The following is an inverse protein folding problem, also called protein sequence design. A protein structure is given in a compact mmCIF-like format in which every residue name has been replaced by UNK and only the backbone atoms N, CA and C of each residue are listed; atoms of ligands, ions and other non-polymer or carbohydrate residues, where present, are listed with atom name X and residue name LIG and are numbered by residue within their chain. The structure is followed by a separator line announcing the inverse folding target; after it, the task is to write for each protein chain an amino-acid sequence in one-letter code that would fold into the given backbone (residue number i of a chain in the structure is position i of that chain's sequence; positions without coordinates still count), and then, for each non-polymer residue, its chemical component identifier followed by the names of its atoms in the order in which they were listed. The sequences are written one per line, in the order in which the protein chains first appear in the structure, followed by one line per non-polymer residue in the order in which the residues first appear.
data_IF_821610613360
#
_entry.id   IF_821610613360
#
_cell.length_a   1.000
_cell.length_b   1.000
_cell.length_c   1.000
_cell.angle_alpha   90.00
_cell.angle_beta   90.00
_cell.angle_gamma   90.00
#
_symmetry.space_group_name_H-M   'P 1'
#
loop_
_entity.id
_entity.type
_entity.pdbx_description
1 polymer ?
#
# COMPACT_ATOMS: atom_id res chain seq x y z
N UNK A 1 -7.54 -17.77 -8.92
CA UNK A 1 -6.89 -16.98 -8.04
C UNK A 1 -5.40 -16.47 -8.27
N UNK A 2 -5.35 -15.69 -8.37
CA UNK A 2 -5.58 -14.06 -8.28
C UNK A 2 -5.12 -13.54 -9.72
N UNK A 3 -6.42 -12.42 -10.31
CA UNK A 3 -6.47 -11.64 -11.23
C UNK A 3 -5.68 -10.45 -10.68
N UNK A 4 -4.86 -10.06 -10.78
CA UNK A 4 -3.84 -8.45 -10.14
C UNK A 4 -4.57 -7.27 -11.02
N UNK A 5 -4.96 -5.86 -10.60
CA UNK A 5 -5.31 -5.25 -10.88
C UNK A 5 -3.49 -4.47 -12.01
N UNK A 6 -3.83 -4.23 -12.92
CA UNK A 6 -2.48 -3.75 -13.82
C UNK A 6 -2.84 -2.16 -14.34
N UNK A 7 -1.91 -1.40 -14.74
CA UNK A 7 -2.48 -0.31 -15.21
C UNK A 7 -3.28 0.14 -16.29
N UNK A 8 -3.55 -1.16 -17.00
CA UNK A 8 -4.45 -1.22 -18.59
C UNK A 8 -6.14 -1.12 -17.69
N UNK A 9 -6.17 -1.22 -16.33
CA UNK A 9 -7.43 -1.26 -15.24
C UNK A 9 -8.79 -0.11 -15.93
N UNK A 10 -9.49 -0.50 -16.61
CA UNK A 10 -10.67 0.38 -17.05
C UNK A 10 -11.91 0.32 -15.92
N UNK A 11 -11.28 1.59 -15.07
CA UNK A 11 -12.22 2.02 -14.55
C UNK A 11 -13.80 2.00 -14.25
N UNK A 12 -13.89 1.48 -13.09
CA UNK A 12 -15.62 1.18 -13.20
C UNK A 12 -16.20 1.21 -11.37
N UNK A 13 -17.09 1.16 -11.22
CA UNK A 13 -17.55 1.37 -9.63
C UNK A 13 -17.75 -0.03 -9.13
N UNK A 14 -17.18 -0.68 -7.96
CA UNK A 14 -16.80 -1.82 -7.92
C UNK A 14 -17.39 -2.05 -6.23
N UNK A 15 -18.53 -1.79 -5.45
CA UNK A 15 -19.11 -1.30 -4.59
C UNK A 15 -19.10 -2.75 -3.83
N UNK A 16 -18.87 -3.81 -4.03
CA UNK A 16 -19.00 -5.05 -3.30
C UNK A 16 -17.30 -5.48 -3.17
N UNK A 17 -16.42 -4.70 -3.60
CA UNK A 17 -15.35 -5.32 -3.14
C UNK A 17 -14.63 -4.68 -2.58
N UNK A 18 -13.88 -5.39 -1.43
CA UNK A 18 -13.04 -5.25 -0.30
C UNK A 18 -11.52 -5.55 -0.40
N UNK A 19 -10.69 -6.12 -1.33
CA UNK A 19 -9.54 -6.11 -1.06
C UNK A 19 -9.09 -6.29 -2.41
N UNK A 20 -8.10 -5.34 -2.86
CA UNK A 20 -7.69 -5.21 -3.95
C UNK A 20 -5.95 -5.37 -3.90
N UNK A 21 -5.35 -6.56 -4.91
CA UNK A 21 -4.03 -6.50 -5.22
C UNK A 21 -4.00 -5.88 -6.45
N UNK A 22 -2.49 -5.15 -6.44
CA UNK A 22 -2.11 -4.53 -7.78
C UNK A 22 -0.66 -5.06 -8.17
N UNK A 23 -0.32 -5.40 -9.33
CA UNK A 23 0.80 -5.82 -9.72
C UNK A 23 1.00 -5.40 -11.20
N UNK A 24 2.18 -4.76 -11.59
CA UNK A 24 2.50 -4.73 -12.78
C UNK A 24 3.65 -4.34 -13.29
N UNK A 25 4.38 -4.55 -14.14
CA UNK A 25 5.81 -4.39 -14.74
C UNK A 25 6.01 -2.79 -14.94
N UNK A 26 4.92 -2.54 -15.36
CA UNK A 26 5.09 -0.75 -15.11
C UNK A 26 4.94 -0.20 -13.56
N UNK A 27 5.53 1.20 -13.31
CA UNK A 27 4.95 1.98 -12.48
C UNK A 27 3.58 2.28 -11.92
N UNK A 28 2.90 2.09 -10.97
CA UNK A 28 1.82 3.22 -10.50
C UNK A 28 1.67 4.12 -10.10
N UNK A 29 1.64 5.31 -10.85
CA UNK A 29 1.44 6.60 -10.76
C UNK A 29 0.23 7.51 -10.04
N UNK A 30 0.31 8.39 -9.31
CA UNK A 30 -0.70 9.10 -8.33
C UNK A 30 -1.99 8.79 -8.64
N UNK A 31 -2.40 8.84 -10.33
CA UNK A 31 -3.30 8.90 -10.95
C UNK A 31 -3.82 7.49 -11.06
N UNK A 32 -3.06 6.50 -11.36
CA UNK A 32 -3.61 5.15 -10.32
C UNK A 32 -4.63 5.02 -9.47
N UNK A 33 -3.92 5.86 -8.10
CA UNK A 33 -4.34 5.14 -7.13
C UNK A 33 -5.43 5.88 -6.77
N UNK A 34 -6.04 7.51 -7.72
CA UNK A 34 -7.01 7.56 -7.59
C UNK A 34 -7.93 7.11 -8.06
N UNK A 35 -7.89 6.56 -9.11
CA UNK A 35 -9.22 5.62 -9.88
C UNK A 35 -9.00 4.23 -9.26
N UNK A 36 -8.18 3.58 -8.45
CA UNK A 36 -8.61 2.55 -7.90
C UNK A 36 -9.43 3.13 -6.45
N UNK A 37 -9.26 4.29 -5.74
CA UNK A 37 -10.16 5.07 -4.72
C UNK A 37 -11.43 5.38 -5.13
N UNK A 38 -11.73 5.91 -6.10
CA UNK A 38 -12.88 5.78 -7.15
C UNK A 38 -13.76 4.68 -7.14
N UNK A 39 -12.88 3.57 -7.64
CA UNK A 39 -13.40 2.01 -8.71
C UNK A 39 -13.81 1.40 -6.69
N UNK A 40 -12.99 1.05 -6.38
CA UNK A 40 -12.93 0.52 -4.61
C UNK A 40 -13.75 1.14 -3.80
N UNK A 41 -14.75 1.92 -3.80
CA UNK A 41 -14.95 2.97 -1.97
C UNK A 41 -14.93 1.80 -1.09
N UNK A 42 -15.63 1.07 -0.68
CA UNK A 42 -15.25 0.08 0.14
C UNK A 42 -13.87 -0.90 0.26
N UNK A 43 -13.06 -0.39 0.03
CA UNK A 43 -11.81 -1.51 0.07
C UNK A 43 -11.18 -1.17 1.58
N UNK A 44 -11.02 -2.37 1.64
CA UNK A 44 -10.68 -2.74 3.51
C UNK A 44 -9.26 -3.01 3.01
N UNK A 45 -8.48 -3.28 2.07
CA UNK A 45 -7.19 -3.95 1.81
C UNK A 45 -6.81 -3.82 0.39
N UNK A 46 -5.55 -3.28 0.91
CA UNK A 46 -4.82 -2.74 -0.73
C UNK A 46 -3.59 -3.51 -0.59
N UNK A 47 -3.59 -4.63 -1.41
CA UNK A 47 -1.91 -4.85 -1.42
C UNK A 47 -0.66 -4.76 -3.05
N UNK A 48 0.01 -3.70 -2.58
CA UNK A 48 0.70 -3.57 -3.92
C UNK A 48 2.01 -4.23 -4.28
N UNK A 49 2.30 -4.73 -5.28
CA UNK A 49 3.36 -5.74 -5.27
C UNK A 49 4.19 -5.04 -7.22
N UNK A 50 4.81 -3.63 -6.87
CA UNK A 50 5.67 -2.73 -8.13
C UNK A 50 7.33 -2.90 -7.07
N UNK A 51 8.06 -3.69 -8.02
CA UNK A 51 10.04 -3.41 -7.57
C UNK A 51 10.19 -1.52 -8.48
N UNK A 52 9.29 -1.46 -9.30
CA UNK A 52 9.57 -0.15 -10.15
C UNK A 52 9.13 1.22 -9.48
N UNK A 53 10.69 1.89 -9.03
CA UNK A 53 10.07 3.32 -8.92
C UNK A 53 9.18 4.29 -9.26
N UNK A 54 8.01 5.38 -8.82
CA UNK A 54 7.11 6.19 -9.76
C UNK A 54 7.99 7.05 -10.68
N UNK A 55 7.73 7.29 -11.54
CA UNK A 55 8.33 8.02 -12.74
C UNK A 55 8.39 9.40 -12.25
N UNK A 56 6.73 10.03 -11.72
CA UNK A 56 5.80 11.18 -11.58
C UNK A 56 6.14 11.15 -10.16
N UNK A 57 7.11 11.75 -9.03
CA UNK A 57 7.19 11.95 -7.65
C UNK A 57 6.60 13.53 -7.55
N UNK A 58 4.94 12.96 -6.95
CA UNK A 58 4.80 14.31 -6.91
C UNK A 58 4.78 14.71 -5.52
N UNK A 59 5.80 14.71 -4.75
CA UNK A 59 6.68 15.15 -3.29
C UNK A 59 7.35 16.06 -3.48
N UNK A 60 8.43 15.53 -4.55
CA UNK A 60 9.33 16.51 -4.59
C UNK A 60 9.49 17.66 -5.59
N UNK A 61 8.38 17.52 -6.10
CA UNK A 61 8.08 19.03 -6.90
C UNK A 61 6.95 19.23 -6.58
N UNK A 62 6.78 20.65 -5.68
CA UNK A 62 5.75 21.62 -5.62
C UNK A 62 5.52 22.17 -7.61
N UNK A 63 4.60 21.31 -7.99
CA UNK A 63 3.73 21.85 -9.72
C UNK A 63 4.97 22.87 -9.97
N UNK A 64 5.10 23.48 -10.74
CA UNK A 64 5.42 24.96 -11.60
C UNK A 64 4.34 25.01 -11.84
N UNK A 65 3.04 24.58 -11.63
CA UNK A 65 1.77 24.89 -12.15
C UNK A 65 0.39 25.66 -11.45
N UNK A 66 0.90 25.11 -10.00
CA UNK A 66 0.31 25.16 -9.03
C UNK A 66 -1.22 24.64 -8.96
N UNK A 67 -1.19 23.06 -9.59
CA UNK A 67 -2.32 22.70 -10.04
C UNK A 67 -2.30 21.51 -8.75
N UNK A 68 -3.29 21.82 -8.17
CA UNK A 68 -3.42 21.56 -6.86
C UNK A 68 -4.46 19.90 -7.13
N UNK A 69 -3.53 18.80 -6.45
CA UNK A 69 -4.25 17.81 -6.68
C UNK A 69 -4.85 17.23 -6.24
N UNK A 70 -6.23 16.92 -6.06
CA UNK A 70 -7.32 16.25 -5.39
C UNK A 70 -6.70 15.18 -4.47
N UNK A 71 -7.33 15.22 -3.28
CA UNK A 71 -7.03 14.47 -1.77
C UNK A 71 -7.33 13.04 -2.55
N UNK A 72 -6.72 12.00 -2.32
CA UNK A 72 -7.43 10.43 -2.30
C UNK A 72 -7.45 10.01 -0.78
N UNK A 73 -8.64 9.83 -0.85
CA UNK A 73 -9.49 9.64 0.84
C UNK A 73 -9.36 8.06 0.79
N UNK A 74 -8.56 7.06 1.27
CA UNK A 74 -9.11 5.66 1.64
C UNK A 74 -9.55 5.49 3.12
N UNK A 75 -10.43 6.04 3.29
CA UNK A 75 -11.82 5.92 4.56
C UNK A 75 -12.27 4.76 5.19
N UNK A 76 -11.95 3.78 3.94
CA UNK A 76 -12.67 2.33 4.44
C UNK A 76 -11.43 1.59 5.10
N UNK A 77 -10.25 1.90 4.68
CA UNK A 77 -8.77 0.60 4.13
C UNK A 77 -8.45 0.58 6.04
N UNK A 78 -8.97 -0.93 5.85
CA UNK A 78 -8.18 -1.02 7.57
C UNK A 78 -6.51 -1.93 7.22
N UNK A 79 -6.53 -2.69 6.46
CA UNK A 79 -4.58 -3.38 5.84
C UNK A 79 -3.95 -2.76 4.29
N UNK A 80 -3.15 -2.00 4.90
CA UNK A 80 -2.06 -1.65 3.68
C UNK A 80 -1.34 -2.59 3.46
N UNK A 81 -0.29 -3.42 2.50
CA UNK A 81 0.77 -4.24 2.44
C UNK A 81 1.64 -3.32 1.13
N UNK A 82 2.57 -3.19 1.53
CA UNK A 82 3.74 -3.19 0.77
C UNK A 82 4.89 -3.22 1.29
N UNK A 83 4.59 -4.58 1.58
CA UNK A 83 5.92 -5.84 1.78
C UNK A 83 7.05 -6.09 0.51
N UNK A 84 6.47 -5.46 -0.72
CA UNK A 84 7.09 -6.19 -2.09
C UNK A 84 6.70 -4.97 -2.90
N UNK A 85 6.91 -3.64 -2.27
CA UNK A 85 7.22 -2.49 -3.14
C UNK A 85 8.48 -1.98 -3.34
N UNK A 86 8.95 -1.21 -4.25
CA UNK A 86 9.72 -0.09 -3.92
C UNK A 86 9.32 1.07 -2.89
N UNK A 87 10.14 2.15 -2.53
CA UNK A 87 10.30 2.84 -1.29
C UNK A 87 9.39 4.06 -1.78
N UNK A 88 9.01 4.62 -3.01
CA UNK A 88 8.56 5.63 -3.38
C UNK A 88 7.13 5.30 -2.93
N UNK A 89 6.57 4.02 -3.18
CA UNK A 89 5.13 4.03 -2.74
C UNK A 89 4.61 4.03 -1.48
N UNK A 90 6.23 3.79 -0.36
CA UNK A 90 5.84 3.52 1.14
C UNK A 90 5.73 5.28 1.32
N UNK A 91 6.97 6.33 0.64
CA UNK A 91 6.74 7.50 0.73
C UNK A 91 5.29 8.23 0.12
N UNK A 92 4.91 7.67 -0.88
CA UNK A 92 3.20 8.04 -1.41
C UNK A 92 2.45 8.04 -0.56
N UNK A 93 2.54 6.81 0.54
CA UNK A 93 1.53 6.26 1.00
C UNK A 93 1.84 7.44 2.29
N UNK A 94 2.82 7.39 3.25
CA UNK A 94 3.17 7.82 4.59
C UNK A 94 3.47 9.23 4.75
N UNK A 95 3.93 9.59 3.99
CA UNK A 95 4.69 11.02 3.78
C UNK A 95 3.85 12.10 2.63
N UNK A 96 2.75 11.52 1.63
CA UNK A 96 2.53 12.72 0.88
C UNK A 96 1.03 13.20 1.82
N UNK A 97 1.09 14.22 1.40
CA UNK A 97 -0.30 14.86 2.03
C UNK A 97 -1.49 14.48 1.28
N UNK A 98 -1.72 14.16 -0.18
CA UNK A 98 -2.93 14.04 -1.04
C UNK A 98 -3.48 12.73 -1.11
N UNK A 99 -2.55 11.89 0.03
CA UNK A 99 -3.68 10.70 0.41
C UNK A 99 -3.91 11.00 1.95
N UNK A 100 -4.69 10.65 2.34
CA UNK A 100 -5.20 10.53 3.36
C UNK A 100 -5.71 8.74 3.75
N UNK A 101 -4.95 8.56 4.75
CA UNK A 101 -5.68 6.99 5.80
C UNK A 101 -5.53 7.12 6.93
N UNK A 102 -6.77 6.08 7.30
CA UNK A 102 -7.16 6.15 7.98
C UNK A 102 -6.62 6.04 9.85
N UNK A 103 -7.51 6.29 10.62
CA UNK A 103 -6.45 5.91 11.87
C UNK A 103 -6.48 4.62 12.00
N UNK A 104 -5.66 3.92 12.84
CA UNK A 104 -6.02 2.07 13.03
C UNK A 104 -5.37 1.39 11.86
N UNK A 105 -4.64 2.17 10.77
CA UNK A 105 -4.61 1.15 9.83
C UNK A 105 -3.15 0.06 10.01
N UNK A 106 -3.69 -1.20 9.80
CA UNK A 106 -2.34 -2.21 9.46
C UNK A 106 -1.74 -2.17 8.63
N UNK A 107 -0.24 -1.58 8.90
CA UNK A 107 0.68 -1.32 7.59
C UNK A 107 1.70 -2.99 7.62
N UNK A 108 1.50 -3.42 6.23
CA UNK A 108 2.59 -4.27 6.11
C UNK A 108 3.78 -3.91 5.49
N UNK A 109 4.96 -3.64 5.80
CA UNK A 109 6.22 -3.45 4.93
C UNK A 109 7.64 -3.94 4.98
N UNK A 110 8.66 -3.85 4.36
CA UNK A 110 9.93 -4.12 4.47
C UNK A 110 10.89 -3.42 5.83
N UNK A 111 11.24 -3.69 6.12
CA UNK A 111 11.88 -2.99 7.86
C UNK A 111 12.97 -2.05 6.93
N UNK A 112 13.83 -2.35 6.01
CA UNK A 112 15.10 -1.65 5.18
C UNK A 112 13.94 -0.36 4.50
N UNK A 113 13.32 -0.81 3.67
CA UNK A 113 12.40 0.21 3.01
C UNK A 113 12.07 1.44 4.10
N UNK A 114 11.38 0.84 5.24
CA UNK A 114 10.77 1.70 6.26
C UNK A 114 11.94 2.63 6.81
N UNK A 115 13.08 1.79 7.18
CA UNK A 115 14.50 2.55 7.78
C UNK A 115 14.81 3.81 6.62
N UNK A 116 14.75 3.45 5.29
CA UNK A 116 14.94 4.57 4.69
C UNK A 116 14.22 6.28 4.36
N UNK A 117 13.16 5.31 4.27
CA UNK A 117 12.08 6.15 4.60
C UNK A 117 11.82 7.15 5.33
N UNK A 118 11.44 6.81 6.52
CA UNK A 118 11.79 7.33 7.66
C UNK A 118 13.40 8.11 8.02
N UNK A 119 14.18 8.00 7.39
CA UNK A 119 15.57 8.59 7.29
C UNK A 119 15.88 7.71 8.77
N UNK A 120 16.13 7.01 9.10
CA UNK A 120 16.45 6.01 10.05
C UNK A 120 15.36 6.47 11.54
N UNK A 121 14.14 6.41 11.49
CA UNK A 121 12.92 6.70 12.10
C UNK A 121 13.92 8.11 12.42
N UNK A 122 13.69 9.44 12.05
CA UNK A 122 13.60 10.57 12.47
C UNK A 122 13.14 11.94 12.26
N UNK A 123 12.47 11.42 10.62
CA UNK A 123 11.37 11.79 9.64
C UNK A 123 10.39 11.31 10.24
N UNK A 124 9.60 12.71 11.09
CA UNK A 124 8.08 12.56 11.77
C UNK A 124 6.89 12.48 10.97
N UNK A 125 6.13 11.43 11.23
CA UNK A 125 5.13 10.82 10.27
C UNK A 125 3.58 10.76 11.47
N UNK A 126 2.73 11.72 10.75
CA UNK A 126 1.21 11.49 11.27
C UNK A 126 0.27 10.56 11.66
N UNK A 127 0.30 9.27 10.82
CA UNK A 127 -0.13 8.24 10.45
C UNK A 127 -0.48 7.57 11.82
N UNK A 128 -1.80 7.43 12.76
CA UNK A 128 -1.63 6.64 13.97
C UNK A 128 -2.08 5.10 13.39
N UNK A 129 -0.61 4.16 12.81
CA UNK A 129 -0.84 2.66 12.54
C UNK A 129 -1.59 2.05 14.24
N UNK A 130 -2.39 1.27 13.75
CA UNK A 130 -2.70 0.03 14.92
C UNK A 130 -1.81 -0.86 14.57
N UNK A 131 -1.25 -1.49 13.57
CA UNK A 131 -0.28 -2.43 13.76
C UNK A 131 0.86 -2.28 12.29
N UNK A 132 1.96 -2.71 12.95
CA UNK A 132 3.16 -3.08 11.85
C UNK A 132 3.87 -3.67 11.69
N UNK A 133 3.92 -4.57 10.71
CA UNK A 133 3.93 -5.81 10.64
C UNK A 133 5.54 -5.48 9.48
N UNK A 134 6.76 -6.13 9.96
CA UNK A 134 8.02 -6.36 9.42
C UNK A 134 8.54 -7.59 9.54
N UNK A 135 9.13 -7.87 8.55
CA UNK A 135 10.58 -8.85 8.26
C UNK A 135 11.30 -8.50 9.74
N UNK A 136 10.99 -9.59 10.75
CA UNK A 136 12.00 -10.25 11.19
C UNK A 136 13.53 -9.96 11.50
N UNK A 137 13.84 -8.77 12.30
CA UNK A 137 15.48 -8.89 12.63
C UNK A 137 15.32 -8.84 14.13
N UNK A 138 16.26 -9.42 14.55
CA UNK A 138 15.84 -9.91 16.23
C UNK A 138 16.26 -8.35 17.09
N UNK A 139 17.35 -7.25 16.46
CA UNK A 139 18.14 -6.40 17.14
C UNK A 139 17.37 -5.04 17.04
N UNK A 140 15.87 -5.03 16.24
CA UNK A 140 15.18 -4.28 15.29
C UNK A 140 14.05 -3.27 16.50
N UNK A 141 13.47 -4.26 17.42
CA UNK A 141 12.36 -3.69 17.71
C UNK A 141 12.14 -2.49 18.57
N UNK A 142 13.28 -2.58 18.94
CA UNK A 142 13.27 -0.90 20.06
C UNK A 142 13.06 0.37 19.88
N UNK A 143 14.03 0.28 18.26
CA UNK A 143 13.79 1.71 17.69
C UNK A 143 12.43 2.41 17.34
N UNK A 144 11.88 0.81 16.61
CA UNK A 144 10.57 0.96 15.88
C UNK A 144 9.31 1.24 17.24
N UNK A 145 9.14 0.77 18.02
CA UNK A 145 8.72 1.08 19.33
C UNK A 145 8.87 2.73 19.74
N UNK A 146 10.04 3.09 19.87
CA UNK A 146 10.16 4.61 20.59
C UNK A 146 9.58 5.53 19.23
N UNK A 147 9.68 5.15 18.00
CA UNK A 147 9.20 5.71 16.86
C UNK A 147 7.60 5.67 16.46
N UNK A 148 6.92 4.63 17.25
CA UNK A 148 5.84 4.14 16.83
C UNK A 148 5.08 3.59 17.82
N UNK A 149 5.22 4.39 19.67
CA UNK A 149 5.07 4.36 20.44
C UNK A 149 3.35 3.08 21.37
N UNK A 150 2.62 3.77 20.37
CA UNK A 150 1.03 3.34 19.95
C UNK A 150 0.85 2.01 19.25
N UNK A 151 1.69 1.42 18.41
CA UNK A 151 1.56 0.70 17.48
C UNK A 151 2.44 -0.68 17.30
N UNK A 152 1.04 -1.86 17.85
CA UNK A 152 1.49 -3.26 17.73
C UNK A 152 2.76 -3.62 16.75
N UNK A 153 3.59 -4.07 17.14
CA UNK A 153 4.68 -4.37 15.88
C UNK A 153 4.52 -5.77 16.28
N UNK A 154 4.36 -6.50 14.61
CA UNK A 154 4.45 -7.96 14.82
C UNK A 154 5.27 -8.61 13.24
N UNK A 155 5.96 -9.41 13.76
CA UNK A 155 6.84 -9.93 13.11
C UNK A 155 5.76 -10.86 12.01
N UNK A 156 6.33 -10.76 10.45
CA UNK A 156 5.27 -11.51 9.13
C UNK A 156 5.29 -12.49 8.94
N UNK A 157 5.96 -13.47 10.26
CA UNK A 157 6.40 -14.92 10.38
C UNK A 157 5.17 -15.87 9.29
N UNK A 158 3.91 -15.26 9.46
CA UNK A 158 2.87 -15.89 9.32
C UNK A 158 1.82 -15.75 7.95
N UNK A 159 2.25 -14.67 6.86
CA UNK A 159 1.16 -14.87 5.63
C UNK A 159 1.72 -16.12 4.71
N UNK A 160 2.57 -16.76 4.72
CA UNK A 160 2.91 -18.04 3.49
C UNK A 160 1.88 -19.67 3.80
N UNK A 161 1.24 -19.39 5.14
CA UNK A 161 0.36 -20.88 4.82
C UNK A 161 -0.75 -20.68 4.19
N UNK A 162 -1.30 -19.59 3.32
CA UNK A 162 -2.67 -20.05 2.23
C UNK A 162 -1.39 -20.50 1.08
N UNK A 163 -0.91 -21.28 0.58
CA UNK A 163 -0.59 -21.72 -1.06
C UNK A 163 -1.54 -23.33 -1.13
N UNK A 164 -2.57 -23.46 -0.67
CA UNK A 164 -2.77 -24.71 -1.27
C UNK A 164 -3.10 -25.06 -3.04
N UNK A 165 -2.38 -26.09 -3.36
CA UNK A 165 -2.44 -26.07 -4.99
C UNK A 165 -3.72 -25.84 -5.41
N UNK A 166 -3.76 -25.85 -6.63
CA UNK A 166 -4.98 -26.46 -7.75
C UNK A 166 -3.90 -25.56 -8.96
N UNK A 167 -4.06 -26.96 -9.90
CA UNK A 167 -4.10 -27.00 -11.33
C UNK A 167 -4.65 -26.04 -12.17
N UNK A 168 -4.88 -25.94 -13.69
CA UNK A 168 -4.72 -25.88 -14.84
C UNK A 168 -6.20 -25.63 -14.67
N UNK A 169 -6.87 -24.81 -15.34
CA UNK A 169 -7.71 -24.74 -17.20
C UNK A 169 -8.10 -23.52 -17.26
N UNK A 170 -7.92 -22.89 -18.39
CA UNK A 170 -8.34 -21.86 -19.27
C UNK A 170 -9.99 -21.28 -18.99
N UNK A 171 -10.56 -20.27 -19.28
CA UNK A 171 -11.39 -19.93 -19.25
C UNK A 171 -11.86 -17.92 -18.84
N UNK A 172 -12.26 -17.23 -19.81
CA UNK A 172 -12.52 -15.56 -19.60
C UNK A 172 -12.94 -15.35 -18.27
N UNK A 173 -12.74 -13.55 -18.19
CA UNK A 173 -13.14 -13.01 -17.31
C UNK A 173 -13.02 -12.90 -15.79
N UNK A 174 -13.20 -11.96 -15.44
CA UNK A 174 -13.46 -11.46 -14.04
C UNK A 174 -11.75 -10.71 -12.95
N UNK A 175 -12.36 -9.33 -12.29
CA UNK A 175 -11.62 -8.81 -11.57
C UNK A 175 -11.85 -9.72 -10.32
N UNK A 176 -9.91 -9.39 -9.67
CA UNK A 176 -10.19 -10.38 -8.76
C UNK A 176 -10.15 -9.46 -7.35
N UNK A 177 -11.68 -9.53 -7.15
CA UNK A 177 -12.34 -8.70 -6.10
C UNK A 177 -12.60 -10.04 -5.13
N UNK A 178 -12.53 -10.14 -3.52
CA UNK A 178 -13.31 -11.36 -2.93
C UNK A 178 -14.37 -10.38 -2.38
N UNK A 179 -15.28 -11.04 -1.90
CA UNK A 179 -16.47 -10.31 -1.19
C UNK A 179 -15.66 -10.58 0.37
#
# INVERSE_FOLDING_TARGET
FYNYITNNFRDGLFTNVTRVSLYDQRPFEYKFFLRIQISFQFMKKLTIKSRKAQKYKQFIKSNNNNQILPIIEYSNLTQLDLSNTHDDYLELFLFNTNISLPNNLHLCVNYQSLKRVTYYFTRYHCVKLAALYCDPLNQMVEYIKNYFPYTCICSTVDFRFIRKKSSHTCFNRYISATT
#
